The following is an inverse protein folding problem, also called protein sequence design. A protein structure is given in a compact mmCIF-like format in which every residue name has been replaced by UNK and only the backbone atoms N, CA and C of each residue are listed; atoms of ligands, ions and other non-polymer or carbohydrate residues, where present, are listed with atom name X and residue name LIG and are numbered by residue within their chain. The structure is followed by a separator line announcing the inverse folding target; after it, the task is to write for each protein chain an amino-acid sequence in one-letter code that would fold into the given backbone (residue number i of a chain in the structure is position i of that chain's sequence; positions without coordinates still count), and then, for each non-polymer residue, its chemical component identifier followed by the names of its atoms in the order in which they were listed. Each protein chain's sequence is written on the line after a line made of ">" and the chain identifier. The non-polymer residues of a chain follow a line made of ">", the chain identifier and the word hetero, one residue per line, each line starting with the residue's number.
data_IF_072021203361
#
_entry.id   IF_072021203361
#
_cell.length_a   1.000
_cell.length_b   1.000
_cell.length_c   1.000
_cell.angle_alpha   90.00
_cell.angle_beta   90.00
_cell.angle_gamma   90.00
#
_symmetry.space_group_name_H-M   'P 1'
#
loop_
_entity.id
_entity.type
_entity.pdbx_description
1 polymer ?
#
# COMPACT_ATOMS: atom_id res chain seq x y z
N UNK A 1 -25.01 23.00 6.22
CA UNK A 1 -24.54 21.79 6.51
C UNK A 1 -23.37 21.72 5.19
N UNK A 2 -22.20 21.78 5.63
CA UNK A 2 -21.08 21.17 4.91
C UNK A 2 -21.21 19.45 5.25
N UNK A 3 -21.50 19.20 3.84
CA UNK A 3 -21.13 17.76 3.66
C UNK A 3 -19.71 17.58 3.78
N UNK A 4 -19.61 16.20 4.40
CA UNK A 4 -18.25 16.38 5.10
C UNK A 4 -17.68 15.23 3.69
N UNK A 5 -16.71 15.93 3.11
CA UNK A 5 -15.37 15.32 2.43
C UNK A 5 -15.89 13.48 2.20
N UNK A 6 -15.97 12.93 1.57
CA UNK A 6 -16.05 11.58 1.15
C UNK A 6 -15.21 11.87 -0.52
N UNK A 7 -13.97 12.47 -0.43
CA UNK A 7 -13.82 12.10 -1.98
C UNK A 7 -12.61 10.92 -1.81
N UNK A 8 -13.46 10.06 -1.67
CA UNK A 8 -12.46 8.68 -1.59
C UNK A 8 -12.31 7.93 -2.98
N UNK A 9 -11.47 8.98 -3.40
CA UNK A 9 -10.81 8.63 -4.69
C UNK A 9 -9.64 7.36 -4.61
N UNK A 10 -10.34 6.20 -5.32
CA UNK A 10 -9.89 4.92 -4.99
C UNK A 10 -8.37 4.71 -5.64
N UNK A 11 -7.52 5.69 -5.35
CA UNK A 11 -6.05 5.99 -5.43
C UNK A 11 -5.36 6.14 -4.11
N UNK A 12 -6.50 6.67 -3.19
CA UNK A 12 -5.78 7.54 -1.92
C UNK A 12 -5.66 6.06 -0.48
N UNK A 13 -6.70 4.84 -0.79
CA UNK A 13 -6.55 3.84 0.18
C UNK A 13 -4.77 3.62 0.68
N UNK A 14 -4.37 3.07 -0.29
CA UNK A 14 -2.49 2.87 -0.69
C UNK A 14 -1.82 3.46 -0.49
N UNK A 15 -2.11 4.97 -0.85
CA UNK A 15 -1.02 6.28 -0.71
C UNK A 15 -0.96 6.39 1.12
N UNK A 16 -2.46 6.17 1.74
CA UNK A 16 -3.01 6.64 3.02
C UNK A 16 -2.03 5.11 3.82
N UNK A 17 -2.07 3.74 3.64
CA UNK A 17 -1.79 3.11 3.87
C UNK A 17 0.33 2.96 3.82
N UNK A 18 0.09 3.62 2.61
CA UNK A 18 2.03 3.93 2.11
C UNK A 18 2.65 5.01 3.65
N UNK A 19 2.30 5.70 3.56
CA UNK A 19 2.45 6.81 4.31
C UNK A 19 2.45 6.80 5.63
N UNK A 20 1.19 5.96 6.90
CA UNK A 20 1.56 5.53 7.59
C UNK A 20 2.39 4.29 7.99
N UNK A 21 2.73 3.17 6.61
CA UNK A 21 4.03 2.36 7.00
C UNK A 21 5.38 3.00 7.10
N UNK A 22 5.50 3.95 6.39
CA UNK A 22 6.93 4.70 6.47
C UNK A 22 6.88 5.83 7.48
N UNK A 23 5.64 6.06 8.18
CA UNK A 23 5.49 6.57 9.39
C UNK A 23 6.11 6.31 10.62
N UNK A 24 5.92 4.34 10.55
CA UNK A 24 5.79 3.34 11.39
C UNK A 24 6.80 2.65 11.80
N UNK A 25 8.05 2.53 11.97
CA UNK A 25 8.41 1.69 11.73
C UNK A 25 8.04 -0.10 12.60
N UNK A 26 7.54 -0.22 13.45
CA UNK A 26 6.31 -1.08 14.02
C UNK A 26 6.06 -2.08 12.64
N UNK A 27 5.63 -1.33 11.70
CA UNK A 27 4.70 -1.60 10.65
C UNK A 27 5.00 -1.96 9.24
N UNK A 28 6.69 -1.34 9.31
CA UNK A 28 7.62 -1.09 8.16
C UNK A 28 8.01 -2.82 8.74
N UNK A 29 8.43 -3.07 9.78
CA UNK A 29 9.44 -4.28 10.05
C UNK A 29 8.30 -5.53 10.24
N UNK A 30 7.05 -5.56 10.53
CA UNK A 30 6.34 -6.44 9.98
C UNK A 30 6.08 -6.90 9.10
N UNK A 31 5.78 -5.53 7.96
CA UNK A 31 5.74 -5.95 6.28
C UNK A 31 7.29 -6.33 5.72
N UNK A 32 7.91 -6.06 6.50
CA UNK A 32 9.55 -6.19 5.90
C UNK A 32 9.78 -7.86 6.34
N UNK A 33 9.18 -8.42 7.14
CA UNK A 33 9.34 -10.02 7.89
C UNK A 33 8.46 -10.92 6.93
N UNK A 34 7.92 -10.50 6.26
CA UNK A 34 7.01 -11.25 4.98
C UNK A 34 7.54 -11.69 3.94
N UNK A 35 8.46 -12.73 3.74
CA UNK A 35 8.72 -13.34 2.70
C UNK A 35 8.29 -14.10 1.61
N UNK A 36 7.14 -14.32 1.75
CA UNK A 36 6.36 -14.94 0.95
C UNK A 36 5.26 -13.64 0.21
N UNK A 37 5.50 -13.70 -1.56
CA UNK A 37 4.78 -12.59 -1.79
C UNK A 37 3.17 -12.61 -2.16
N UNK A 38 2.80 -13.76 -1.78
CA UNK A 38 1.37 -14.08 -1.84
C UNK A 38 0.86 -13.69 0.02
N UNK A 39 1.52 -14.00 0.37
CA UNK A 39 1.33 -13.74 1.71
C UNK A 39 1.39 -12.06 2.26
N UNK A 40 2.40 -11.17 1.28
CA UNK A 40 2.75 -10.06 1.75
C UNK A 40 1.69 -9.23 1.53
N UNK A 41 0.81 -9.56 0.44
CA UNK A 41 -0.37 -8.94 -0.53
C UNK A 41 -1.35 -8.83 0.92
N UNK A 42 -1.65 -10.35 1.10
CA UNK A 42 -2.85 -10.37 1.76
C UNK A 42 -2.39 -9.91 3.50
N UNK A 43 -1.02 -9.89 3.64
CA UNK A 43 -1.04 -8.77 4.73
C UNK A 43 -1.45 -7.61 5.08
N UNK A 44 -0.58 -7.16 3.54
CA UNK A 44 -1.17 -5.35 3.69
C UNK A 44 -2.30 -4.56 3.52
N UNK A 45 -3.46 -5.86 3.09
CA UNK A 45 -5.08 -5.75 3.25
C UNK A 45 -5.07 -5.83 4.06
N UNK A 46 -4.77 -7.04 5.33
CA UNK A 46 -5.06 -7.12 6.54
C UNK A 46 -5.02 -5.39 7.44
N UNK A 47 -3.33 -5.03 7.24
CA UNK A 47 -2.93 -4.18 8.13
C UNK A 47 -3.28 -2.91 7.75
N UNK A 48 -3.95 -2.66 6.12
CA UNK A 48 -4.26 -1.50 5.84
C UNK A 48 -5.74 -1.34 6.27
N UNK A 49 -6.98 -2.40 6.47
CA UNK A 49 -7.84 -2.51 7.06
C UNK A 49 -8.15 -2.39 8.27
N UNK A 50 -6.94 -2.98 9.25
CA UNK A 50 -6.98 -2.80 10.59
C UNK A 50 -6.54 -0.74 11.16
N UNK A 51 -5.48 -0.92 10.01
CA UNK A 51 -5.36 1.14 10.07
C UNK A 51 -6.64 1.93 9.83
N UNK A 52 -8.01 1.67 9.12
CA UNK A 52 -8.75 1.97 8.28
C UNK A 52 -8.74 2.68 6.81
N UNK A 53 -7.69 1.94 6.39
CA UNK A 53 -7.32 2.33 4.93
C UNK A 53 -8.02 1.19 4.08
N UNK A 54 -8.45 1.86 3.14
CA UNK A 54 -8.71 1.06 2.46
C UNK A 54 -8.53 0.61 0.82
N UNK A 55 -7.81 -0.62 1.02
CA UNK A 55 -6.75 -0.98 0.12
C UNK A 55 -7.28 -2.11 -0.66
N UNK A 56 -7.54 -2.57 -2.12
CA UNK A 56 -8.02 -3.03 -2.71
C UNK A 56 -6.80 -4.06 -3.27
N UNK A 57 -6.75 -5.44 -4.22
CA UNK A 57 -6.03 -6.41 -4.56
C UNK A 57 -5.43 -5.99 -5.81
N UNK A 58 -6.46 -5.53 -6.46
CA UNK A 58 -6.25 -4.89 -8.13
C UNK A 58 -4.95 -3.26 -7.88
N UNK A 59 -5.17 -2.27 -6.54
CA UNK A 59 -4.82 -1.18 -6.11
C UNK A 59 -3.66 -1.98 -5.75
N UNK A 60 -2.96 -2.81 -5.33
CA UNK A 60 -1.89 -3.26 -4.98
C UNK A 60 -1.16 -4.11 -5.99
N UNK A 61 -1.89 -4.31 -6.63
CA UNK A 61 -0.96 -5.42 -7.81
C UNK A 61 -0.42 -3.96 -8.98
N UNK A 62 -1.11 -3.30 -8.96
CA UNK A 62 -1.22 -2.47 -9.86
C UNK A 62 0.17 -1.19 -9.17
N UNK A 63 0.08 -0.84 -8.25
CA UNK A 63 1.18 -0.56 -7.67
C UNK A 63 2.82 -1.26 -7.59
N UNK A 64 2.23 -2.13 -7.30
CA UNK A 64 3.59 -3.37 -7.33
C UNK A 64 4.29 -3.57 -8.77
N UNK A 65 3.28 -3.95 -9.97
CA UNK A 65 3.93 -3.53 -11.23
C UNK A 65 4.40 -2.27 -11.41
N UNK A 66 4.04 -0.75 -11.42
CA UNK A 66 4.60 -0.32 -11.25
C UNK A 66 6.06 0.36 -10.78
N UNK A 67 5.65 -0.02 -9.30
CA UNK A 67 7.47 -0.17 -8.72
C UNK A 67 8.62 -1.34 -9.31
N UNK A 68 7.83 -2.40 -9.61
CA UNK A 68 8.97 -3.13 -10.60
C UNK A 68 9.57 -2.27 -11.90
N UNK A 69 8.34 -1.68 -12.59
CA UNK A 69 8.69 -1.00 -14.08
C UNK A 69 9.71 0.13 -13.41
N UNK A 70 9.51 0.65 -12.44
CA UNK A 70 10.77 1.87 -12.17
C UNK A 70 11.49 1.31 -11.82
N UNK A 71 11.99 0.35 -10.64
CA UNK A 71 13.26 -0.44 -10.75
C UNK A 71 13.72 -0.93 -11.83
N UNK A 72 13.17 -1.40 -12.91
CA UNK A 72 14.20 -1.69 -14.34
C UNK A 72 14.74 -0.61 -14.97
N UNK A 73 13.85 0.44 -14.86
CA UNK A 73 14.15 1.60 -15.92
C UNK A 73 15.26 2.46 -14.89
N UNK A 74 15.30 2.07 -13.33
CA UNK A 74 16.43 2.79 -13.11
C UNK A 74 17.84 2.38 -12.86
N UNK A 75 17.67 0.94 -13.43
CA UNK A 75 18.97 0.06 -13.35
C UNK A 75 19.67 0.05 -14.88
N UNK A 76 18.71 0.35 -15.98
CA UNK A 76 18.93 0.39 -17.06
C UNK A 76 19.63 1.43 -17.74
N UNK A 77 19.00 2.62 -17.09
CA UNK A 77 19.72 4.03 -17.29
C UNK A 77 21.38 4.26 -16.51
#
# INVERSE_FOLDING_TARGET
>A
MPDSVSDSSPRQGFAAFKALVIASPALFQELAAEEHPMRFQDRVIELARLHGCAVSREELEAETRLARRRWIERRVL
#
